data_IF_096954938960
#
_entry.id   IF_096954938960
#
_cell.length_a   1.000
_cell.length_b   1.000
_cell.length_c   1.000
_cell.angle_alpha   90.00
_cell.angle_beta   90.00
_cell.angle_gamma   90.00
#
_symmetry.space_group_name_H-M   'P 1'
#
loop_
_entity.id
_entity.type
_entity.pdbx_description
1 polymer ?
#
# COMPACT_ATOMS: atom_id res chain seq x y z
N UNK A 1 5.70 30.23 -27.92
CA UNK A 1 6.11 28.99 -27.50
C UNK A 1 5.62 27.81 -27.76
N UNK A 2 6.15 26.67 -27.77
CA UNK A 2 5.60 25.44 -27.64
C UNK A 2 5.68 24.90 -26.31
N UNK A 3 5.01 24.15 -25.93
CA UNK A 3 4.58 23.71 -24.45
C UNK A 3 5.55 22.44 -24.11
N UNK A 4 6.31 22.51 -23.31
CA UNK A 4 6.92 21.48 -22.58
C UNK A 4 5.85 20.13 -22.55
N UNK A 5 6.89 18.81 -23.16
CA UNK A 5 6.47 17.85 -22.93
C UNK A 5 7.54 17.23 -22.93
N UNK A 6 7.01 15.94 -21.50
CA UNK A 6 7.72 15.02 -21.16
C UNK A 6 7.85 14.07 -21.38
N UNK A 7 9.09 13.73 -22.42
CA UNK A 7 9.07 12.09 -23.16
C UNK A 7 8.71 10.82 -22.62
N UNK A 8 9.13 10.80 -20.86
CA UNK A 8 8.75 9.44 -20.16
C UNK A 8 6.98 9.48 -19.69
N UNK A 9 6.21 10.86 -20.24
CA UNK A 9 4.65 10.87 -19.52
C UNK A 9 4.01 9.66 -19.38
N UNK A 10 4.05 8.79 -20.60
CA UNK A 10 3.72 7.31 -20.63
C UNK A 10 3.85 6.30 -19.44
N UNK A 11 5.61 6.14 -19.35
CA UNK A 11 6.03 5.60 -18.03
C UNK A 11 5.52 5.78 -16.50
N UNK A 12 5.77 7.25 -16.71
CA UNK A 12 5.21 8.23 -15.25
C UNK A 12 3.74 7.59 -15.10
N UNK A 13 3.04 7.51 -15.79
CA UNK A 13 1.13 7.02 -16.17
C UNK A 13 1.43 5.58 -15.46
N UNK A 14 2.28 4.89 -16.14
CA UNK A 14 2.48 3.30 -16.06
C UNK A 14 2.71 3.29 -14.46
N UNK A 15 3.44 3.89 -13.39
CA UNK A 15 4.12 3.57 -12.99
C UNK A 15 3.08 3.84 -11.73
N UNK A 16 2.55 5.35 -11.81
CA UNK A 16 1.18 5.83 -11.06
C UNK A 16 -0.19 4.74 -10.91
N UNK A 17 0.12 4.28 -12.15
CA UNK A 17 -1.38 2.76 -11.84
C UNK A 17 -0.56 1.70 -10.83
N UNK A 18 0.76 1.64 -11.02
CA UNK A 18 1.02 0.49 -10.47
C UNK A 18 1.47 1.09 -8.81
N UNK A 19 1.46 2.05 -8.47
CA UNK A 19 1.71 2.54 -7.11
C UNK A 19 -0.04 2.58 -6.67
N UNK A 20 -0.94 2.55 -7.61
CA UNK A 20 -2.42 2.55 -7.27
C UNK A 20 -3.08 1.01 -6.91
N UNK A 21 -2.60 -0.11 -7.36
CA UNK A 21 -2.76 -1.47 -7.68
C UNK A 21 -2.08 -2.08 -6.19
N UNK A 22 -0.85 -1.38 -5.83
CA UNK A 22 -0.09 -1.95 -4.82
C UNK A 22 -0.91 -1.23 -3.64
N UNK A 23 -1.67 0.15 -3.12
CA UNK A 23 -1.99 0.43 -2.43
C UNK A 23 -3.37 -0.48 -2.25
N UNK A 24 -4.58 -0.79 -3.39
CA UNK A 24 -5.54 -1.73 -3.32
C UNK A 24 -5.14 -2.85 -2.67
N UNK A 25 -4.31 -3.61 -2.80
CA UNK A 25 -3.78 -4.69 -2.51
C UNK A 25 -2.79 -4.94 -1.06
N UNK A 26 -2.39 -3.58 -0.59
CA UNK A 26 -2.34 -3.73 0.44
C UNK A 26 -3.34 -3.26 1.62
N UNK A 27 -4.63 -2.89 1.11
CA UNK A 27 -5.92 -2.83 1.56
C UNK A 27 -6.11 -4.14 2.03
N UNK A 28 -6.68 -4.05 0.46
CA UNK A 28 -7.35 -5.98 0.59
C UNK A 28 -6.61 -6.98 1.95
N UNK A 29 -4.88 -7.30 1.76
CA UNK A 29 -5.21 -7.82 2.39
C UNK A 29 -4.36 -7.42 3.86
N UNK A 30 -4.35 -6.10 4.23
CA UNK A 30 -5.02 -5.86 5.47
C UNK A 30 -6.17 -6.15 6.09
N UNK A 31 -7.21 -6.04 5.27
CA UNK A 31 -8.53 -6.45 5.63
C UNK A 31 -8.84 -7.80 5.83
N UNK A 32 -8.07 -8.87 5.03
CA UNK A 32 -8.58 -10.21 5.35
C UNK A 32 -7.44 -10.51 6.62
N UNK A 33 -6.01 -9.43 7.04
CA UNK A 33 -5.62 -9.85 8.18
C UNK A 33 -6.46 -9.64 9.67
N UNK A 34 -7.55 -8.43 9.42
CA UNK A 34 -8.12 -8.31 10.37
C UNK A 34 -9.30 -8.95 10.58
N UNK A 35 -10.05 -9.59 9.62
CA UNK A 35 -10.79 -10.55 9.67
C UNK A 35 -10.39 -11.77 10.39
N UNK A 36 -9.32 -12.41 9.94
CA UNK A 36 -8.93 -13.64 10.93
C UNK A 36 -8.54 -13.61 11.74
N UNK A 37 -7.45 -11.62 11.95
CA UNK A 37 -7.28 -11.79 13.84
C UNK A 37 -8.99 -11.71 14.39
N UNK A 38 -9.86 -11.40 14.59
CA UNK A 38 -11.28 -10.69 14.53
C UNK A 38 -11.49 -12.20 14.69
N UNK A 39 -11.39 -12.94 13.72
CA UNK A 39 -11.91 -14.70 13.95
C UNK A 39 -10.91 -15.34 15.09
N UNK A 40 -9.71 -15.18 15.44
CA UNK A 40 -9.09 -15.56 16.42
C UNK A 40 -9.25 -15.38 17.58
N UNK A 41 -9.63 -14.23 17.95
CA UNK A 41 -9.93 -13.48 19.32
C UNK A 41 -11.51 -14.22 19.70
N UNK A 42 -12.29 -13.79 18.72
CA UNK A 42 -14.00 -14.68 18.81
C UNK A 42 -13.70 -16.30 19.44
N UNK A 43 -12.78 -16.99 18.90
CA UNK A 43 -12.57 -18.46 19.42
C UNK A 43 -11.93 -18.40 20.46
N UNK A 44 -10.85 -17.81 20.83
CA UNK A 44 -10.26 -17.72 22.10
C UNK A 44 -11.03 -17.30 23.31
N UNK A 45 -11.84 -16.34 22.65
CA UNK A 45 -13.23 -16.26 24.36
C UNK A 45 -14.11 -17.46 24.43
N UNK A 46 -14.53 -17.58 23.37
CA UNK A 46 -15.35 -19.20 23.00
C UNK A 46 -14.55 -20.32 23.79
N UNK A 47 -13.31 -20.23 23.64
CA UNK A 47 -12.32 -21.51 24.48
C UNK A 47 -12.54 -21.02 25.62
N UNK A 48 -11.91 -20.29 26.04
CA UNK A 48 -12.03 -19.83 27.42
C UNK A 48 -13.76 -20.02 27.98
N UNK A 49 -14.52 -19.54 27.76
CA UNK A 49 -15.67 -20.02 28.20
C UNK A 49 -15.76 -21.39 28.24
N UNK A 50 -15.75 -21.78 27.10
CA UNK A 50 -16.03 -23.74 27.49
C UNK A 50 -15.48 -24.28 28.49
N UNK A 51 -13.77 -24.09 28.53
CA UNK A 51 -12.85 -24.32 29.57
C UNK A 51 -13.46 -23.90 30.62
N UNK A 52 -13.70 -22.65 30.91
CA UNK A 52 -14.65 -22.70 32.65
C UNK A 52 -15.54 -23.36 32.94
N UNK A 53 -16.43 -23.74 31.29
CA UNK A 53 -17.82 -24.51 31.79
C UNK A 53 -17.45 -25.81 32.35
N UNK A 54 -16.57 -26.34 31.31
CA UNK A 54 -15.74 -28.20 32.24
C UNK A 54 -15.86 -28.12 32.99
N UNK A 55 -14.53 -26.90 33.88
CA UNK A 55 -14.34 -26.78 35.09
C UNK A 55 -15.16 -26.49 36.13
N UNK A 56 -16.04 -26.22 35.89
CA UNK A 56 -17.68 -25.82 36.43
C UNK A 56 -18.43 -27.58 36.81
N UNK A 57 -18.15 -28.20 35.08
CA UNK A 57 -19.13 -29.63 35.74
C UNK A 57 -18.89 -30.23 36.50
N UNK A 58 -19.71 -31.02 37.03
CA UNK A 58 -19.47 -32.63 38.21
C UNK A 58 -19.09 -33.55 37.21
N UNK A 59 -18.69 -34.15 38.57
CA UNK A 59 -17.75 -35.21 38.06
C UNK A 59 -19.01 -36.48 37.68
N UNK A 60 -19.75 -36.49 37.89
CA UNK A 60 -20.95 -37.61 37.72
C UNK A 60 -22.04 -37.56 36.37
N UNK A 61 -21.61 -36.07 35.52
CA UNK A 61 -22.05 -35.93 33.83
C UNK A 61 -21.17 -36.23 33.40
N UNK A 62 -20.37 -37.85 33.56
CA UNK A 62 -19.47 -37.89 32.80
C UNK A 62 -19.84 -37.94 30.88
N UNK A 63 -20.91 -37.84 30.10
CA UNK A 63 -20.96 -37.66 28.75
C UNK A 63 -21.37 -36.63 28.54
N UNK A 64 -21.52 -35.67 29.44
CA UNK A 64 -21.24 -34.30 28.98
C UNK A 64 -20.20 -33.40 28.72
N UNK A 65 -19.49 -34.52 29.72
CA UNK A 65 -17.76 -33.86 29.86
C UNK A 65 -16.99 -34.34 29.24
N UNK A 66 -17.52 -35.33 28.26
CA UNK A 66 -16.74 -36.11 26.88
C UNK A 66 -17.08 -35.44 25.77
N UNK A 67 -18.50 -34.74 25.78
CA UNK A 67 -18.89 -33.92 24.86
C UNK A 67 -18.07 -32.50 24.96
N UNK A 68 -18.27 -31.95 25.74
CA UNK A 68 -17.19 -30.61 26.27
C UNK A 68 -15.72 -30.55 25.45
N UNK A 69 -15.37 -31.73 25.90
CA UNK A 69 -13.86 -31.92 25.74
C UNK A 69 -13.63 -32.13 24.24
N UNK A 70 -14.16 -32.38 23.50
CA UNK A 70 -14.34 -32.66 22.04
C UNK A 70 -14.45 -31.88 21.53
N UNK A 71 -15.75 -30.69 22.21
CA UNK A 71 -15.68 -29.93 21.45
C UNK A 71 -14.77 -28.61 21.44
N UNK A 72 -14.27 -28.45 23.16
CA UNK A 72 -12.91 -27.98 23.33
C UNK A 72 -11.87 -28.07 21.97
N UNK A 73 -11.50 -29.63 21.87
CA UNK A 73 -10.61 -29.92 20.91
C UNK A 73 -10.51 -29.61 19.57
N UNK A 74 -12.11 -29.54 19.49
CA UNK A 74 -12.30 -29.01 17.96
C UNK A 74 -11.90 -27.75 17.55
N UNK A 75 -12.07 -26.98 18.80
CA UNK A 75 -12.08 -25.33 18.98
C UNK A 75 -10.81 -25.00 19.14
N UNK A 76 -10.18 -25.66 19.65
CA UNK A 76 -8.71 -25.76 19.47
C UNK A 76 -7.86 -25.89 18.04
N UNK A 77 -8.17 -26.89 17.64
CA UNK A 77 -8.02 -27.33 16.22
C UNK A 77 -7.94 -26.23 15.25
N UNK A 78 -9.62 -25.44 15.27
CA UNK A 78 -10.01 -24.19 14.36
C UNK A 78 -9.08 -22.87 14.73
N UNK A 79 -8.35 -22.90 16.25
CA UNK A 79 -7.74 -21.74 16.12
C UNK A 79 -6.47 -21.68 16.07
N UNK A 80 -5.87 -22.86 16.08
CA UNK A 80 -4.35 -22.94 15.10
C UNK A 80 -4.91 -22.82 13.93
N UNK A 81 -5.36 -23.34 12.74
CA UNK A 81 -5.97 -23.20 12.02
C UNK A 81 -5.82 -21.68 11.37
N UNK A 82 -6.53 -20.68 12.69
CA UNK A 82 -7.05 -19.42 12.32
C UNK A 82 -5.79 -18.85 12.33
N UNK A 83 -5.02 -19.04 13.30
CA UNK A 83 -3.69 -18.33 13.73
C UNK A 83 -2.84 -18.59 12.79
N UNK A 84 -2.38 -19.66 12.00
CA UNK A 84 -1.81 -19.88 10.94
C UNK A 84 -2.26 -18.62 9.96
N UNK A 85 -3.35 -19.03 9.71
CA UNK A 85 -3.77 -17.97 8.85
C UNK A 85 -3.19 -16.63 8.88
N UNK A 86 -3.76 -15.80 10.16
CA UNK A 86 -3.18 -14.74 10.59
C UNK A 86 -1.67 -14.14 10.28
N UNK A 87 -1.07 -15.26 10.65
CA UNK A 87 0.43 -15.32 10.40
C UNK A 87 0.76 -14.96 8.80
N UNK A 88 0.13 -16.60 8.06
CA UNK A 88 -0.01 -15.79 6.37
C UNK A 88 -0.23 -14.48 5.80
N UNK A 89 -1.51 -13.70 6.36
CA UNK A 89 -1.86 -13.04 5.88
C UNK A 89 -1.04 -11.68 6.27
N UNK A 90 -0.42 -11.79 7.69
CA UNK A 90 0.52 -10.34 8.23
C UNK A 90 1.56 -10.36 7.46
N UNK A 91 2.55 -12.13 7.01
CA UNK A 91 3.39 -11.72 5.96
C UNK A 91 3.30 -11.13 4.50
N UNK A 92 2.00 -11.48 4.25
CA UNK A 92 1.65 -11.43 3.07
C UNK A 92 1.68 -9.46 3.16
N UNK A 93 0.34 -8.72 4.13
CA UNK A 93 0.60 -7.76 4.64
C UNK A 93 2.18 -6.77 3.96
N UNK A 94 2.87 -7.10 4.80
CA UNK A 94 4.53 -6.97 5.14
C UNK A 94 5.13 -6.77 3.70
N UNK A 95 4.71 -8.09 2.38
CA UNK A 95 5.19 -7.94 1.46
C UNK A 95 4.62 -6.96 0.44
N UNK A 96 2.93 -6.88 1.02
CA UNK A 96 2.62 -5.63 -0.30
C UNK A 96 2.77 -4.19 0.61
N UNK A 97 3.07 -4.06 1.48
CA UNK A 97 3.87 -2.75 2.27
C UNK A 97 5.12 -2.42 1.56
N UNK A 98 6.10 -3.17 1.48
CA UNK A 98 7.29 -3.04 0.73
C UNK A 98 7.33 -3.04 -0.63
N UNK A 99 6.49 -4.16 -1.44
CA UNK A 99 6.43 -3.52 -2.52
C UNK A 99 5.51 -2.18 -3.08
N UNK A 100 4.42 -1.66 -2.16
CA UNK A 100 4.19 -0.40 -2.18
C UNK A 100 5.01 0.75 -1.89
N UNK A 101 6.03 0.36 -1.37
CA UNK A 101 7.30 1.71 -0.58
C UNK A 101 8.41 1.81 -2.24
N UNK A 102 8.33 0.02 -2.76
CA UNK A 102 9.19 0.09 -4.03
C UNK A 102 8.11 1.11 -5.45
N UNK A 103 7.04 1.37 -5.74
CA UNK A 103 6.89 1.58 -6.17
C UNK A 103 6.59 3.28 -6.68
N UNK A 104 6.16 3.65 -4.98
CA UNK A 104 6.25 4.51 -4.81
C UNK A 104 7.36 5.66 -4.99
N UNK A 105 8.93 4.86 -4.71
CA UNK A 105 9.92 5.38 -4.99
C UNK A 105 10.39 5.05 -6.65
N UNK A 106 9.44 4.54 -7.39
CA UNK A 106 9.75 4.50 -9.01
C UNK A 106 9.08 5.45 -9.23
N UNK A 107 8.20 5.60 -8.79
CA UNK A 107 7.22 6.79 -9.30
C UNK A 107 7.86 8.06 -9.31
N UNK A 108 8.37 8.36 -7.98
CA UNK A 108 9.01 9.33 -7.52
C UNK A 108 10.15 9.97 -7.86
N UNK A 109 10.77 9.29 -8.57
CA UNK A 109 12.27 9.40 -9.40
C UNK A 109 11.73 10.08 -10.45
N UNK A 110 10.77 9.50 -11.64
CA UNK A 110 10.20 10.44 -12.69
C UNK A 110 9.58 11.54 -12.37
N UNK A 111 8.77 11.57 -11.57
CA UNK A 111 8.32 12.79 -10.77
C UNK A 111 9.58 13.65 -10.64
N UNK A 112 10.45 13.93 -9.71
CA UNK A 112 11.79 14.56 -10.07
C UNK A 112 12.04 15.13 -10.98
N UNK A 113 12.18 13.68 -12.17
CA UNK A 113 13.06 13.65 -13.35
C UNK A 113 12.15 14.65 -14.24
N UNK A 114 11.06 15.03 -14.27
CA UNK A 114 10.12 15.49 -15.10
C UNK A 114 10.37 16.92 -14.65
N UNK A 115 9.89 17.27 -12.93
CA UNK A 115 9.82 18.52 -12.84
C UNK A 115 11.46 19.19 -13.48
N UNK A 116 12.65 18.55 -12.94
CA UNK A 116 13.81 19.23 -13.54
C UNK A 116 14.17 19.79 -14.77
N UNK A 117 13.35 18.49 -15.59
CA UNK A 117 13.14 18.73 -16.76
C UNK A 117 12.19 20.16 -17.68
N UNK A 118 11.36 20.03 -16.98
CA UNK A 118 10.32 21.42 -16.79
C UNK A 118 10.81 22.58 -16.27
N UNK A 119 12.19 22.50 -15.26
CA UNK A 119 12.69 23.77 -14.59
C UNK A 119 13.76 24.26 -15.49
N UNK A 120 14.75 23.24 -16.57
CA UNK A 120 15.22 23.11 -17.72
C UNK A 120 14.59 24.21 -18.74
N UNK A 121 13.77 23.30 -19.13
CA UNK A 121 12.96 24.40 -20.14
C UNK A 121 12.77 25.69 -20.17
N UNK A 122 11.44 26.18 -18.71
CA UNK A 122 11.40 27.15 -18.88
C UNK A 122 12.81 28.13 -18.49
N UNK A 123 14.13 27.91 -17.82
CA UNK A 123 15.05 28.59 -18.16
C UNK A 123 15.59 28.94 -18.75
N UNK A 124 15.47 27.99 -20.15
CA UNK A 124 16.26 28.42 -21.31
C UNK A 124 14.94 28.91 -22.42
N UNK A 125 14.00 29.02 -22.32
CA UNK A 125 12.83 29.58 -23.07
C UNK A 125 13.50 31.17 -22.37
N UNK A 126 13.29 31.49 -21.03
CA UNK A 126 13.31 32.74 -20.53
C UNK A 126 14.83 33.86 -20.87
N UNK A 127 16.02 32.19 -21.14
CA UNK A 127 17.35 32.62 -21.45
C UNK A 127 16.78 33.07 -23.58
N UNK A 128 15.99 32.45 -24.40
CA UNK A 128 15.88 32.91 -25.72
C UNK A 128 15.27 33.95 -25.72
N UNK A 129 13.84 34.19 -24.99
CA UNK A 129 13.36 35.57 -24.92
C UNK A 129 14.01 37.06 -25.04
N UNK A 130 15.23 36.59 -23.34
CA UNK A 130 16.16 37.74 -22.98
C UNK A 130 17.12 38.16 -24.53
N UNK A 131 17.48 37.03 -25.26
CA UNK A 131 18.36 37.34 -25.91
C UNK A 131 17.70 37.90 -27.58
N UNK A 132 16.32 37.66 -28.26
CA UNK A 132 15.49 38.07 -28.97
C UNK A 132 15.29 39.69 -28.34
N UNK A 133 14.94 39.81 -27.15
CA UNK A 133 14.29 41.02 -26.79
C UNK A 133 15.98 42.32 -27.12
N UNK A 134 17.12 41.51 -26.92
CA UNK A 134 18.55 42.10 -26.61
C UNK A 134 19.01 42.46 -28.34
N UNK A 135 18.58 41.78 -29.45
CA UNK A 135 18.89 41.73 -30.56
C UNK A 135 17.81 42.75 -31.35
N UNK A 136 16.58 42.44 -31.27
CA UNK A 136 15.44 43.63 -31.60
C UNK A 136 15.57 45.17 -30.98
N UNK A 137 16.43 45.08 -29.95
CA UNK A 137 16.54 46.45 -29.30
C UNK A 137 18.07 46.84 -30.03
N UNK A 138 19.30 46.47 -30.33
CA UNK A 138 20.08 46.63 -31.32
C UNK A 138 19.97 46.82 -32.46
N UNK A 139 19.21 46.10 -33.36
CA UNK A 139 18.52 46.31 -34.37
C UNK A 139 17.81 47.98 -34.67
N UNK A 140 16.84 48.18 -33.23
CA UNK A 140 16.53 49.28 -33.41
C UNK A 140 17.36 50.55 -33.61
N UNK A 141 18.33 50.92 -32.16
CA UNK A 141 19.19 51.45 -32.55
C UNK A 141 20.07 51.82 -33.73
N UNK A 142 20.58 50.37 -34.40
CA UNK A 142 20.76 50.88 -35.06
C UNK A 142 20.08 51.23 -36.67
N UNK A 143 18.98 51.20 -36.93
CA UNK A 143 17.88 51.86 -37.60
C UNK A 143 17.67 53.02 -37.44
N UNK A 144 18.23 53.83 -35.96
CA UNK A 144 17.67 55.55 -35.64
C UNK A 144 18.90 56.46 -35.79
N UNK A 145 19.95 55.60 -36.51
CA UNK A 145 20.94 56.46 -37.03
C UNK A 145 21.64 56.41 -38.70
#
# INVERSE_FOLDING_TARGET
MPPFRFSLEQVLNYRTQLEQQAKVELARVEQERLREQQRADTLRAMLDEQERALAALTPDKTGERWLAENFIKGLRADLSVTVQRVRNWTMAAEAARTELISRSKDKKTLEKLKATQAENHAREEQLREQHEYDETASLRYKASY
#
